data_IF_234281231959
#
_entry.id   IF_234281231959
#
_cell.length_a   1.000
_cell.length_b   1.000
_cell.length_c   1.000
_cell.angle_alpha   90.00
_cell.angle_beta   90.00
_cell.angle_gamma   90.00
#
_symmetry.space_group_name_H-M   'P 1'
#
loop_
_entity.id
_entity.type
_entity.pdbx_description
1 polymer ?
#
# COMPACT_ATOMS: atom_id res chain seq x y z
N UNK A 1 37.63 43.28 23.15
CA UNK A 1 36.55 43.89 22.40
C UNK A 1 36.14 43.06 20.70
N UNK A 2 35.36 42.24 21.31
CA UNK A 2 34.89 41.02 20.24
C UNK A 2 35.10 41.21 18.55
N UNK A 3 35.98 40.77 17.96
CA UNK A 3 36.14 40.71 16.16
C UNK A 3 34.25 40.35 16.12
N UNK A 4 33.57 41.01 15.05
CA UNK A 4 33.03 41.19 14.34
C UNK A 4 33.23 39.77 12.99
N UNK A 5 33.22 39.12 13.26
CA UNK A 5 32.67 37.61 12.23
C UNK A 5 31.73 37.49 11.31
N UNK A 6 32.08 38.90 10.81
CA UNK A 6 30.71 38.96 9.52
C UNK A 6 30.80 37.70 8.62
N UNK A 7 29.53 36.41 9.34
CA UNK A 7 29.45 35.45 8.26
C UNK A 7 29.05 36.25 6.90
N UNK A 8 30.33 36.15 5.81
CA UNK A 8 30.02 36.23 4.60
C UNK A 8 29.40 35.02 4.11
N UNK A 9 28.34 34.29 4.14
CA UNK A 9 27.67 33.72 3.36
C UNK A 9 28.05 34.11 2.16
N UNK A 10 28.40 33.42 1.09
CA UNK A 10 28.84 33.74 -0.21
C UNK A 10 27.36 34.32 -0.92
N UNK A 11 27.30 35.22 -1.28
CA UNK A 11 26.48 35.66 -2.30
C UNK A 11 26.47 34.46 -3.67
N UNK A 12 25.87 33.37 -4.05
CA UNK A 12 25.74 32.34 -4.76
C UNK A 12 25.54 33.36 -6.07
N UNK A 13 26.29 33.61 -6.84
CA UNK A 13 26.36 34.11 -8.24
C UNK A 13 25.38 33.27 -9.12
N UNK A 14 23.91 33.69 -10.03
CA UNK A 14 23.07 33.63 -10.76
C UNK A 14 23.49 31.75 -11.44
N UNK A 15 24.53 32.32 -11.58
CA UNK A 15 25.15 30.88 -12.39
C UNK A 15 26.02 29.93 -11.41
N UNK A 16 26.09 30.00 -10.26
CA UNK A 16 26.86 29.27 -9.46
C UNK A 16 25.21 28.21 -8.67
N UNK A 17 24.68 29.20 -8.83
CA UNK A 17 23.17 28.64 -8.31
C UNK A 17 22.43 27.72 -9.44
N UNK A 18 22.19 27.95 -10.13
CA UNK A 18 22.46 27.14 -11.65
C UNK A 18 23.34 25.76 -11.57
N UNK A 19 24.84 25.69 -11.72
CA UNK A 19 25.18 24.98 -11.86
C UNK A 19 25.44 23.93 -10.30
N UNK A 20 24.85 24.71 -9.35
CA UNK A 20 24.70 23.67 -8.18
C UNK A 20 23.02 23.14 -8.11
N UNK A 21 22.22 23.41 -8.55
CA UNK A 21 20.78 23.19 -9.34
C UNK A 21 21.26 22.18 -10.55
N UNK A 22 21.88 22.02 -11.46
CA UNK A 22 22.25 21.22 -12.33
C UNK A 22 22.98 20.19 -11.56
N UNK A 23 24.17 20.11 -10.70
CA UNK A 23 24.79 18.80 -10.12
C UNK A 23 23.92 18.08 -9.21
N UNK A 24 22.72 18.23 -8.75
CA UNK A 24 21.54 17.63 -7.97
C UNK A 24 21.19 16.53 -8.79
N UNK A 25 21.29 15.28 -8.36
CA UNK A 25 21.30 13.91 -9.19
C UNK A 25 19.81 13.87 -9.63
N UNK A 26 19.63 14.17 -10.59
CA UNK A 26 17.82 13.84 -10.79
C UNK A 26 17.21 13.11 -9.84
N UNK A 27 15.89 13.08 -8.48
CA UNK A 27 15.61 12.35 -8.22
C UNK A 27 15.01 11.18 -8.99
N UNK A 28 15.31 9.86 -7.99
CA UNK A 28 14.91 8.13 -8.99
C UNK A 28 13.64 8.56 -9.06
N UNK A 29 12.74 8.36 -10.31
CA UNK A 29 10.93 8.11 -10.24
C UNK A 29 10.97 6.78 -9.92
N UNK A 30 9.58 6.47 -8.97
CA UNK A 30 9.06 5.51 -9.14
C UNK A 30 8.68 4.43 -10.13
N UNK A 31 9.44 2.96 -9.90
CA UNK A 31 9.26 2.17 -10.93
C UNK A 31 8.52 1.61 -10.74
N UNK A 32 6.99 0.82 -11.23
CA UNK A 32 6.31 -0.26 -11.11
C UNK A 32 6.84 -0.90 -12.55
N UNK A 33 6.96 -2.37 -11.76
CA UNK A 33 7.22 -3.49 -12.68
C UNK A 33 5.70 -4.28 -13.00
N UNK A 34 5.64 -5.29 -13.54
CA UNK A 34 4.87 -6.18 -14.49
C UNK A 34 4.23 -6.73 -13.01
N UNK A 35 5.68 -7.31 -12.12
CA UNK A 35 5.73 -8.44 -10.62
C UNK A 35 4.15 -7.15 -9.95
N UNK A 36 4.57 -5.76 -9.54
CA UNK A 36 3.72 -5.17 -8.83
C UNK A 36 2.28 -5.16 -9.53
N UNK A 37 1.95 -5.03 -10.76
CA UNK A 37 0.79 -5.27 -10.92
C UNK A 37 -0.18 -7.03 -10.74
N UNK A 38 0.75 -7.91 -11.13
CA UNK A 38 0.55 -9.51 -10.53
C UNK A 38 -0.01 -9.73 -9.36
N UNK A 39 1.24 -8.82 -8.36
CA UNK A 39 0.77 -8.98 -6.98
C UNK A 39 -0.65 -7.90 -6.27
N UNK A 40 -0.77 -7.27 -7.38
CA UNK A 40 -1.78 -6.35 -6.60
C UNK A 40 -3.30 -7.07 -6.79
N UNK A 41 -2.92 -7.15 -8.48
CA UNK A 41 -4.24 -8.00 -9.07
C UNK A 41 -4.70 -9.03 -8.14
N UNK A 42 -3.33 -10.34 -7.92
CA UNK A 42 -3.64 -11.40 -6.87
C UNK A 42 -4.56 -10.97 -5.46
N UNK A 43 -3.50 -9.96 -5.09
CA UNK A 43 -4.39 -9.74 -3.39
C UNK A 43 -5.54 -9.58 -3.89
N UNK A 44 -6.23 -8.62 -4.78
CA UNK A 44 -7.88 -7.98 -5.11
C UNK A 44 -8.39 -9.22 -5.04
N UNK A 45 -8.08 -9.65 -5.95
CA UNK A 45 -8.89 -11.52 -6.22
C UNK A 45 -8.86 -12.27 -5.33
N UNK A 46 -7.62 -12.63 -4.64
CA UNK A 46 -7.94 -13.36 -3.37
C UNK A 46 -8.66 -13.02 -2.45
N UNK A 47 -8.53 -11.73 -2.02
CA UNK A 47 -9.10 -10.87 -1.06
C UNK A 47 -10.51 -11.07 -1.01
N UNK A 48 -10.96 -10.70 -2.40
CA UNK A 48 -12.55 -10.40 -2.67
C UNK A 48 -13.39 -11.76 -2.96
N UNK A 49 -12.68 -12.60 -3.08
CA UNK A 49 -13.07 -13.95 -2.92
C UNK A 49 -13.36 -14.79 -1.32
N UNK A 50 -11.97 -14.83 -0.73
CA UNK A 50 -12.19 -14.71 0.36
C UNK A 50 -13.54 -13.82 1.07
N UNK A 51 -13.68 -12.59 1.03
CA UNK A 51 -15.01 -11.95 1.85
C UNK A 51 -16.12 -12.79 0.97
N UNK A 52 -16.46 -13.09 -0.36
CA UNK A 52 -17.43 -13.50 -0.63
C UNK A 52 -18.07 -15.10 -0.02
N UNK A 53 -16.85 -15.89 -0.46
CA UNK A 53 -17.04 -17.31 0.33
C UNK A 53 -16.87 -17.10 2.02
N UNK A 54 -16.54 -16.31 2.90
CA UNK A 54 -16.53 -16.11 3.99
C UNK A 54 -18.45 -15.77 4.53
N UNK A 55 -18.78 -14.81 3.85
CA UNK A 55 -20.13 -14.18 3.57
C UNK A 55 -20.99 -15.09 3.22
N UNK A 56 -21.16 -15.79 2.47
CA UNK A 56 -22.11 -17.32 2.04
C UNK A 56 -21.99 -18.15 2.70
N UNK A 57 -21.25 -18.03 4.29
CA UNK A 57 -21.15 -19.08 5.03
C UNK A 57 -20.32 -20.51 5.12
N UNK A 58 -19.14 -19.99 4.17
CA UNK A 58 -18.20 -21.45 4.05
C UNK A 58 -16.53 -20.37 4.42
N UNK A 59 -16.17 -19.66 6.10
CA UNK A 59 -15.20 -19.01 6.68
C UNK A 59 -13.87 -20.25 6.36
N UNK A 60 -14.54 -21.00 6.43
CA UNK A 60 -12.96 -22.08 6.28
C UNK A 60 -12.34 -22.57 5.12
N UNK A 61 -13.13 -22.01 4.27
CA UNK A 61 -12.61 -22.11 2.54
C UNK A 61 -12.17 -20.48 2.44
N UNK A 62 -12.54 -19.81 3.01
CA UNK A 62 -12.01 -18.11 2.97
C UNK A 62 -10.78 -17.68 3.54
N UNK A 63 -10.84 -18.65 4.81
CA UNK A 63 -9.07 -18.58 5.50
C UNK A 63 -7.90 -19.08 4.70
N UNK A 64 -7.96 -19.94 3.89
CA UNK A 64 -6.36 -19.97 3.18
C UNK A 64 -6.28 -19.12 1.73
N UNK A 65 -7.63 -18.44 0.94
CA UNK A 65 -7.29 -17.50 0.01
C UNK A 65 -7.06 -16.28 0.87
N UNK A 66 -7.71 -15.45 2.32
CA UNK A 66 -7.44 -14.20 3.09
C UNK A 66 -5.98 -14.63 3.29
N UNK A 67 -5.42 -15.97 3.76
CA UNK A 67 -3.90 -15.83 3.84
C UNK A 67 -2.91 -15.17 2.69
N UNK A 68 -3.61 -16.21 1.73
CA UNK A 68 -2.63 -16.04 0.38
C UNK A 68 -2.63 -14.31 -0.08
N UNK A 69 -3.55 -14.03 0.04
CA UNK A 69 -3.81 -12.36 0.13
C UNK A 69 -2.75 -11.61 1.18
N UNK A 70 -3.02 -12.11 2.24
CA UNK A 70 -1.79 -11.29 3.24
C UNK A 70 -1.03 -11.34 3.26
N UNK A 71 -0.46 -12.72 2.21
CA UNK A 71 0.94 -12.90 2.44
C UNK A 71 1.69 -12.32 1.32
N UNK A 72 0.49 -11.99 0.28
CA UNK A 72 1.13 -11.06 -1.06
C UNK A 72 0.92 -9.47 -0.33
N UNK A 73 -0.03 -8.78 0.10
CA UNK A 73 0.22 -8.09 0.45
C UNK A 73 1.34 -7.53 1.17
N UNK A 74 1.71 -8.13 2.08
CA UNK A 74 2.97 -7.78 2.76
C UNK A 74 4.32 -8.19 2.42
N UNK A 75 4.16 -9.19 1.37
CA UNK A 75 5.66 -9.17 0.74
C UNK A 75 6.04 -7.88 -0.29
N UNK A 76 4.47 -7.62 -1.01
CA UNK A 76 4.57 -6.83 -1.75
C UNK A 76 5.40 -5.42 -1.19
N UNK A 77 4.66 -4.77 -0.20
CA UNK A 77 4.99 -3.61 0.82
C UNK A 77 6.61 -4.01 1.52
N UNK A 78 6.32 -5.08 1.99
CA UNK A 78 7.78 -5.77 2.07
C UNK A 78 8.73 -5.11 0.99
N UNK A 79 8.77 -5.12 -0.32
CA UNK A 79 9.87 -5.04 -1.22
C UNK A 79 9.65 -3.48 -2.15
N UNK A 80 8.94 -2.67 -1.31
CA UNK A 80 9.06 -1.51 -2.30
C UNK A 80 9.24 -1.10 -0.55
N UNK A 81 9.01 -1.01 0.40
CA UNK A 81 9.96 -0.33 1.39
C UNK A 81 11.31 0.10 1.61
N UNK A 82 11.99 -1.22 0.40
CA UNK A 82 13.36 -1.12 0.23
C UNK A 82 13.60 -0.64 -0.91
N UNK A 83 12.91 0.20 -1.37
CA UNK A 83 12.95 0.97 -2.77
C UNK A 83 13.24 2.50 -2.31
N UNK A 84 14.48 3.31 -2.97
CA UNK A 84 14.69 4.39 -3.35
C UNK A 84 13.08 5.23 -2.96
N UNK A 85 13.29 6.46 -2.58
CA UNK A 85 11.75 7.12 -2.85
C UNK A 85 10.22 6.69 -2.81
N UNK A 86 10.07 6.00 -1.86
CA UNK A 86 8.65 4.83 -1.23
C UNK A 86 7.81 5.93 -0.15
N UNK A 87 7.32 6.28 0.15
CA UNK A 87 7.04 6.65 1.34
C UNK A 87 6.80 5.58 2.01
N UNK A 88 8.16 5.74 3.21
CA UNK A 88 8.56 4.85 4.07
C UNK A 88 7.39 4.48 5.22
N UNK A 89 6.32 5.34 5.43
CA UNK A 89 6.09 5.75 6.53
C UNK A 89 4.32 5.48 7.05
N UNK A 90 3.73 4.69 5.75
CA UNK A 90 2.69 4.29 5.69
C UNK A 90 2.11 3.06 4.82
N UNK A 91 2.94 2.62 4.63
CA UNK A 91 2.84 1.27 3.86
C UNK A 91 1.96 -0.11 4.88
N UNK A 92 2.94 -0.07 6.04
CA UNK A 92 2.70 -1.35 7.46
C UNK A 92 0.95 -1.08 7.88
N UNK A 93 0.89 0.45 8.25
CA UNK A 93 0.00 0.35 8.32
C UNK A 93 -1.46 -0.09 7.58
N UNK A 94 -1.25 0.15 6.23
CA UNK A 94 -2.37 0.27 5.34
C UNK A 94 -2.57 -1.17 5.17
N UNK A 95 -1.32 -2.11 4.98
CA UNK A 95 -1.60 -3.72 5.09
C UNK A 95 -1.67 -4.25 6.39
N UNK A 96 -1.91 -3.90 7.82
CA UNK A 96 -2.72 -4.31 8.79
C UNK A 96 -4.05 -4.05 8.67
N UNK A 97 -4.28 -2.73 8.16
CA UNK A 97 -5.68 -2.30 8.15
C UNK A 97 -6.31 -3.11 7.03
N UNK A 98 -5.91 -3.42 5.95
CA UNK A 98 -6.39 -4.30 5.43
C UNK A 98 -6.59 -5.55 5.71
N UNK A 99 -5.53 -6.13 6.42
CA UNK A 99 -5.35 -7.39 7.16
C UNK A 99 -6.92 -7.74 7.91
N UNK A 100 -6.78 -6.83 9.04
CA UNK A 100 -8.20 -6.93 9.83
C UNK A 100 -9.14 -6.70 9.32
N UNK A 101 -9.84 -5.90 8.27
CA UNK A 101 -10.82 -5.60 7.84
C UNK A 101 -11.28 -7.40 6.84
N UNK A 102 -10.40 -7.66 6.02
CA UNK A 102 -10.49 -9.08 5.60
C UNK A 102 -10.59 -10.17 6.34
N UNK A 103 -10.33 -10.21 7.40
CA UNK A 103 -10.49 -11.24 8.69
C UNK A 103 -12.04 -10.86 9.69
N UNK A 104 -12.43 -9.91 9.43
CA UNK A 104 -13.95 -9.59 10.07
C UNK A 104 -14.62 -10.31 9.49
N UNK A 105 -14.97 -10.75 8.43
CA UNK A 105 -16.20 -11.51 7.90
C UNK A 105 -15.64 -13.22 8.25
N UNK A 106 -14.30 -13.57 8.12
CA UNK A 106 -14.16 -15.00 8.44
C UNK A 106 -14.42 -15.29 10.05
N UNK A 107 -13.92 -14.46 10.52
CA UNK A 107 -14.06 -14.46 12.16
C UNK A 107 -15.35 -13.86 12.25
N UNK A 108 -16.30 -13.44 11.89
CA UNK A 108 -17.82 -13.43 12.23
C UNK A 108 -18.28 -14.97 11.80
N UNK A 109 -18.36 -15.10 10.34
CA UNK A 109 -18.55 -16.19 10.00
C UNK A 109 -17.94 -17.53 10.97
N UNK A 110 -16.69 -17.87 11.65
CA UNK A 110 -16.30 -19.12 12.13
C UNK A 110 -16.99 -18.97 13.55
N UNK A 111 -16.91 -17.82 14.35
CA UNK A 111 -17.26 -17.58 15.75
C UNK A 111 -19.27 -17.70 15.70
N UNK A 112 -19.57 -16.92 14.71
CA UNK A 112 -20.69 -16.65 15.02
C UNK A 112 -21.78 -17.15 14.48
N UNK A 113 -21.07 -17.70 13.00
CA UNK A 113 -21.87 -18.01 11.72
C UNK A 113 -22.86 -17.37 11.11
N UNK A 114 -22.18 -16.37 10.99
CA UNK A 114 -22.66 -15.28 10.28
C UNK A 114 -22.71 -15.18 8.97
N UNK A 115 -23.84 -14.58 8.45
CA UNK A 115 -23.57 -14.16 6.87
C UNK A 115 -24.28 -13.28 6.49
N UNK A 116 -24.37 -12.88 5.03
CA UNK A 116 -24.80 -11.45 4.72
C UNK A 116 -25.18 -12.22 3.18
N UNK A 117 -26.79 -11.80 2.88
CA UNK A 117 -27.31 -11.95 2.01
C UNK A 117 -26.72 -11.40 0.66
N UNK A 118 -26.85 -12.02 -0.52
CA UNK A 118 -26.70 -11.45 -2.09
C UNK A 118 -27.40 -10.20 -2.35
N UNK A 119 -27.57 -9.16 -2.75
CA UNK A 119 -25.75 -8.80 -3.43
C UNK A 119 -25.24 -7.87 -2.37
N UNK A 120 -26.14 -7.70 -0.88
CA UNK A 120 -25.09 -7.12 0.10
C UNK A 120 -23.69 -7.66 0.60
N UNK A 121 -23.40 -8.83 0.14
CA UNK A 121 -22.20 -9.22 0.20
C UNK A 121 -20.89 -9.20 -0.44
N UNK A 122 -21.61 -8.86 -1.99
CA UNK A 122 -20.56 -7.93 -3.11
C UNK A 122 -20.31 -6.43 -1.84
N UNK A 123 -20.83 -5.47 -1.29
CA UNK A 123 -20.38 -4.57 -1.20
C UNK A 123 -19.25 -4.54 0.20
N UNK A 124 -19.42 -5.92 1.04
CA UNK A 124 -19.04 -6.09 2.36
C UNK A 124 -17.11 -6.59 1.95
N UNK A 125 -17.90 -7.52 0.92
CA UNK A 125 -16.23 -8.59 0.63
C UNK A 125 -15.53 -7.54 -0.52
N UNK A 126 -15.80 -6.66 -1.16
CA UNK A 126 -15.84 -5.16 -1.66
C UNK A 126 -14.48 -4.30 -1.09
N UNK A 127 -14.88 -3.99 0.53
CA UNK A 127 -14.32 -2.89 0.64
C UNK A 127 -12.91 -3.10 1.45
N UNK A 128 -12.07 -4.53 1.43
CA UNK A 128 -10.82 -4.17 1.84
C UNK A 128 -9.90 -4.03 0.75
N UNK A 129 -10.36 -5.23 -0.79
CA UNK A 129 -9.27 -4.91 -1.77
C UNK A 129 -9.86 -3.67 -2.72
N UNK A 130 -10.98 -2.70 -2.68
CA UNK A 130 -11.03 -1.67 -2.78
C UNK A 130 -10.51 -0.58 -2.17
N UNK A 131 -10.27 -0.54 -1.15
CA UNK A 131 -9.06 -0.24 -0.06
C UNK A 131 -7.43 -0.10 -0.57
N UNK A 132 -7.08 -1.33 -0.43
CA UNK A 132 -5.69 -1.85 -1.40
C UNK A 132 -5.62 -1.18 -2.97
N UNK A 133 -6.96 -1.60 -3.41
CA UNK A 133 -6.59 -0.46 -5.06
C UNK A 133 -6.37 1.06 -5.08
N UNK A 134 -7.30 1.37 -3.87
CA UNK A 134 -6.78 3.42 -4.00
C UNK A 134 -5.54 3.62 -3.60
N UNK A 135 -4.78 2.42 -2.64
CA UNK A 135 -3.39 2.96 -2.56
C UNK A 135 -2.53 2.51 -3.37
N UNK A 136 -3.16 1.27 -4.21
CA UNK A 136 -2.08 0.87 -5.42
C UNK A 136 -2.49 2.45 -6.57
N UNK A 137 -3.62 2.75 -6.43
CA UNK A 137 -3.61 4.08 -8.00
C UNK A 137 -2.81 4.87 -6.95
N UNK A 138 -2.95 5.57 -5.68
CA UNK A 138 -1.85 6.33 -5.11
C UNK A 138 -1.30 6.14 -5.78
N UNK A 139 -0.15 5.13 -5.51
CA UNK A 139 1.23 5.45 -5.78
C UNK A 139 1.46 5.27 -7.04
N UNK A 140 0.44 4.73 -8.09
CA UNK A 140 0.98 4.77 -9.87
C UNK A 140 0.60 5.89 -9.87
N UNK A 141 -0.05 7.09 -9.92
CA UNK A 141 -0.45 8.48 -10.13
C UNK A 141 0.80 9.82 -9.52
N UNK A 142 1.17 9.15 -8.41
CA UNK A 142 2.18 10.09 -7.68
C UNK A 142 3.79 9.62 -8.28
N UNK A 143 3.92 8.91 -9.59
CA UNK A 143 5.46 8.72 -10.06
C UNK A 143 6.44 9.39 -10.92
#
# INVERSE_FOLDING_TARGET
MASEESRNVPLLSPEQARDLLGSIPRRPRRIFTSRDHISTAATVILSFTAGVIALAGHPWWAAPLALGAIVIAHGWIKSRQDRPNEPRLKGVFVATAFTIWLLIPIWRGLVHGETIPFPEALIFAGLAPTAWLVLYFVLLIRR
#
